data_IF_977234321032
#
_entry.id   IF_977234321032
#
_cell.length_a   1.000
_cell.length_b   1.000
_cell.length_c   1.000
_cell.angle_alpha   90.00
_cell.angle_beta   90.00
_cell.angle_gamma   90.00
#
_symmetry.space_group_name_H-M   'P 1'
#
loop_
_entity.id
_entity.type
_entity.pdbx_description
1 polymer ?
#
# COMPACT_ATOMS: atom_id res chain seq x y z
N UNK A 1 21.98 -10.69 -27.82
CA UNK A 1 23.15 -10.87 -27.52
C UNK A 1 23.53 -9.47 -27.26
N UNK A 2 24.39 -8.88 -26.68
CA UNK A 2 24.41 -7.71 -26.24
C UNK A 2 25.80 -7.71 -26.83
N UNK A 3 26.23 -6.42 -27.82
CA UNK A 3 27.21 -6.11 -28.44
C UNK A 3 27.60 -4.35 -27.56
N UNK A 4 29.26 -4.36 -27.15
CA UNK A 4 29.49 -2.92 -26.40
C UNK A 4 30.58 -2.62 -27.30
N UNK A 5 30.34 -1.37 -28.01
CA UNK A 5 31.04 -0.41 -28.51
C UNK A 5 32.04 0.60 -27.97
N UNK A 6 32.98 0.80 -28.24
CA UNK A 6 33.94 1.33 -27.73
C UNK A 6 33.85 2.73 -28.65
N UNK A 7 34.24 3.72 -27.54
CA UNK A 7 34.56 5.76 -28.20
C UNK A 7 35.35 5.55 -28.81
N UNK A 8 35.49 5.41 -30.21
CA UNK A 8 36.52 5.41 -31.28
C UNK A 8 35.96 6.27 -32.87
N UNK A 9 36.58 7.43 -32.65
CA UNK A 9 36.67 8.07 -33.99
C UNK A 9 36.16 7.40 -35.24
N UNK A 10 34.97 8.05 -36.02
CA UNK A 10 34.41 6.42 -37.14
C UNK A 10 35.21 6.58 -38.29
N UNK A 11 36.93 7.42 -38.26
CA UNK A 11 37.87 6.84 -39.15
C UNK A 11 38.22 6.13 -38.97
N UNK A 12 38.84 5.58 -37.51
CA UNK A 12 39.59 4.14 -37.22
C UNK A 12 38.86 2.77 -38.03
N UNK A 13 37.43 3.12 -37.75
CA UNK A 13 37.44 1.89 -38.72
C UNK A 13 37.27 1.43 -40.05
N UNK A 14 37.35 2.64 -40.53
CA UNK A 14 37.30 2.61 -42.30
C UNK A 14 38.92 2.59 -42.53
N UNK A 15 38.37 2.49 -43.58
CA UNK A 15 39.88 1.57 -45.09
C UNK A 15 41.22 2.88 -44.71
N UNK A 16 42.41 2.81 -44.73
CA UNK A 16 43.31 3.66 -45.06
C UNK A 16 43.42 3.97 -46.23
N UNK A 17 42.65 4.76 -47.06
CA UNK A 17 42.63 5.67 -48.43
C UNK A 17 42.54 6.95 -48.01
N UNK A 18 43.58 7.92 -48.65
CA UNK A 18 43.90 8.98 -48.29
C UNK A 18 42.57 10.41 -48.95
N UNK A 19 41.61 10.13 -48.46
CA UNK A 19 40.22 10.68 -48.99
C UNK A 19 39.20 11.42 -48.03
N UNK A 20 39.29 10.47 -46.71
CA UNK A 20 38.17 10.67 -46.23
C UNK A 20 38.77 11.59 -44.53
N UNK A 21 38.08 12.79 -44.37
CA UNK A 21 37.70 13.82 -43.00
C UNK A 21 36.83 13.07 -42.67
N UNK A 22 36.55 13.15 -41.48
CA UNK A 22 35.28 12.94 -40.83
C UNK A 22 35.46 13.02 -38.93
N UNK A 23 34.88 14.26 -38.55
CA UNK A 23 35.00 14.28 -37.27
C UNK A 23 33.96 13.93 -35.84
N UNK A 24 33.08 12.63 -36.82
CA UNK A 24 32.64 12.00 -36.23
C UNK A 24 32.71 10.77 -35.59
N UNK A 25 32.32 10.56 -34.24
CA UNK A 25 32.60 9.14 -33.16
C UNK A 25 31.41 8.41 -33.46
N UNK A 26 31.85 6.85 -32.69
CA UNK A 26 31.06 6.15 -33.01
C UNK A 26 29.64 6.07 -32.33
N UNK A 27 30.33 6.61 -31.27
CA UNK A 27 28.70 6.87 -30.04
C UNK A 27 28.32 8.15 -30.35
N UNK A 28 26.88 8.23 -30.02
CA UNK A 28 26.39 9.29 -29.91
C UNK A 28 26.40 10.24 -28.55
N UNK A 29 26.52 11.20 -28.90
CA UNK A 29 26.50 12.35 -27.65
C UNK A 29 25.34 11.99 -26.17
N UNK A 30 24.18 11.39 -26.22
CA UNK A 30 23.23 10.87 -25.73
C UNK A 30 23.65 9.49 -24.78
N UNK A 31 24.81 8.94 -25.59
CA UNK A 31 25.10 7.40 -24.83
C UNK A 31 26.70 8.20 -24.43
N UNK A 32 26.94 8.98 -24.44
CA UNK A 32 28.48 9.69 -23.82
C UNK A 32 28.12 10.34 -22.73
N UNK A 33 26.89 11.28 -22.66
CA UNK A 33 26.38 11.63 -21.36
C UNK A 33 24.83 11.48 -21.96
N UNK A 34 23.84 10.61 -20.92
CA UNK A 34 22.49 10.85 -20.83
C UNK A 34 21.95 11.93 -20.26
N UNK A 35 21.41 12.60 -21.11
CA UNK A 35 20.34 14.20 -21.21
C UNK A 35 19.87 13.51 -19.63
N UNK A 36 19.73 14.76 -18.76
CA UNK A 36 19.64 15.03 -18.01
C UNK A 36 17.64 14.32 -17.82
N UNK A 37 17.42 13.61 -16.96
CA UNK A 37 16.04 13.05 -17.52
C UNK A 37 14.60 14.28 -16.97
N UNK A 38 15.13 15.51 -16.29
CA UNK A 38 14.73 16.34 -15.96
C UNK A 38 14.51 17.65 -16.78
N UNK A 39 15.61 17.70 -18.01
CA UNK A 39 15.57 18.84 -18.26
C UNK A 39 16.36 19.81 -17.94
N UNK A 40 16.23 21.44 -17.65
CA UNK A 40 16.61 22.13 -16.89
C UNK A 40 16.30 21.80 -15.47
N UNK A 41 17.41 21.50 -14.43
CA UNK A 41 17.13 21.11 -13.24
C UNK A 41 16.71 22.19 -12.56
N UNK A 42 15.65 22.81 -12.45
CA UNK A 42 15.00 23.52 -11.69
C UNK A 42 15.21 23.10 -10.20
N UNK A 43 15.75 23.55 -9.35
CA UNK A 43 16.06 23.44 -8.32
C UNK A 43 14.66 24.07 -7.08
N UNK A 44 13.93 23.50 -5.95
CA UNK A 44 12.95 22.96 -5.41
C UNK A 44 12.57 24.56 -4.93
N UNK A 45 13.69 25.51 -4.93
CA UNK A 45 13.24 27.09 -4.71
C UNK A 45 13.08 27.68 -5.99
N UNK A 46 13.43 27.77 -7.19
CA UNK A 46 13.27 28.02 -8.53
C UNK A 46 11.81 27.51 -8.65
N UNK A 47 11.41 26.81 -8.58
CA UNK A 47 9.69 26.25 -9.13
C UNK A 47 8.63 26.58 -8.38
N UNK A 48 7.96 27.67 -9.23
CA UNK A 48 7.02 27.96 -9.36
C UNK A 48 5.43 27.31 -8.84
N UNK A 49 4.48 27.78 -8.26
CA UNK A 49 3.10 27.20 -8.25
C UNK A 49 2.97 26.42 -9.36
N UNK A 50 2.44 26.62 -10.50
CA UNK A 50 2.02 25.64 -11.86
C UNK A 50 3.36 25.28 -12.21
N UNK A 51 4.13 25.20 -11.83
CA UNK A 51 5.24 24.43 -12.56
C UNK A 51 5.13 22.60 -11.18
N UNK A 52 4.81 23.07 -9.77
CA UNK A 52 4.88 22.25 -8.94
C UNK A 52 3.68 21.54 -9.12
N UNK A 53 2.10 21.86 -9.07
CA UNK A 53 1.00 21.83 -9.55
C UNK A 53 1.31 20.81 -11.36
N UNK A 54 1.97 21.11 -12.36
CA UNK A 54 2.22 20.47 -13.24
C UNK A 54 3.21 19.18 -12.78
N UNK A 55 4.13 19.05 -12.16
CA UNK A 55 4.98 17.94 -11.98
C UNK A 55 4.11 16.80 -10.79
N UNK A 56 2.85 17.25 -10.38
CA UNK A 56 2.74 16.86 -9.22
C UNK A 56 1.01 15.66 -10.52
N UNK A 57 1.06 16.34 -11.14
CA UNK A 57 0.14 15.69 -12.20
C UNK A 57 0.27 15.10 -12.80
N UNK A 58 1.59 14.94 -13.25
CA UNK A 58 2.35 13.39 -14.11
C UNK A 58 3.13 12.86 -13.35
N UNK A 59 3.53 12.66 -11.97
CA UNK A 59 3.50 11.78 -10.98
C UNK A 59 2.21 11.12 -10.85
N UNK A 60 1.55 11.91 -10.49
CA UNK A 60 -0.01 11.28 -10.39
C UNK A 60 -0.79 10.53 -11.44
N UNK A 61 -0.01 10.62 -13.24
CA UNK A 61 -0.11 9.74 -14.28
C UNK A 61 0.21 8.54 -14.47
N UNK A 62 1.74 9.06 -13.89
CA UNK A 62 2.50 7.58 -14.30
C UNK A 62 2.21 6.65 -12.85
N UNK A 63 2.06 7.10 -11.48
CA UNK A 63 1.79 6.14 -10.64
C UNK A 63 0.21 5.42 -11.39
N UNK A 64 -0.63 6.33 -11.93
CA UNK A 64 -2.27 5.55 -12.29
C UNK A 64 -1.84 4.50 -13.12
N UNK A 65 -0.50 4.75 -14.31
CA UNK A 65 -0.04 3.83 -15.21
C UNK A 65 0.21 2.93 -14.44
N UNK A 66 0.86 3.02 -13.89
CA UNK A 66 1.80 1.83 -13.05
C UNK A 66 0.91 0.91 -12.46
N UNK A 67 -0.04 1.61 -11.67
CA UNK A 67 -1.46 0.91 -10.85
C UNK A 67 -1.61 -0.10 -11.56
N UNK A 68 -2.32 0.20 -13.01
CA UNK A 68 -3.19 -0.65 -14.24
C UNK A 68 -2.51 -1.28 -14.61
N UNK A 69 -1.03 -1.22 -15.00
CA UNK A 69 -0.39 -2.14 -15.29
C UNK A 69 0.05 -3.19 -14.75
N UNK A 70 0.56 -3.28 -13.01
CA UNK A 70 0.15 -3.81 -12.14
C UNK A 70 -1.17 -4.59 -11.98
N UNK A 71 -1.90 -3.92 -12.57
CA UNK A 71 -3.13 -4.95 -12.26
C UNK A 71 -3.19 -5.65 -13.24
N UNK A 72 -3.29 -5.35 -14.88
CA UNK A 72 -3.18 -5.74 -15.88
C UNK A 72 -2.59 -7.81 -15.54
N UNK A 73 -0.86 -7.25 -14.98
CA UNK A 73 -0.65 -8.44 -14.90
C UNK A 73 -1.12 -9.14 -13.84
N UNK A 74 -1.54 -8.75 -13.03
CA UNK A 74 -1.92 -9.46 -11.51
C UNK A 74 -3.37 -10.52 -12.18
N UNK A 75 -4.16 -9.58 -12.94
CA UNK A 75 -5.10 -10.68 -13.93
C UNK A 75 -4.67 -11.62 -14.38
N UNK A 76 -3.62 -11.69 -15.47
CA UNK A 76 -3.02 -12.33 -16.42
C UNK A 76 -2.20 -13.38 -15.61
N UNK A 77 -1.58 -13.05 -14.41
CA UNK A 77 -1.38 -14.09 -13.80
C UNK A 77 -2.38 -15.34 -12.89
N UNK A 78 -3.33 -14.50 -12.44
CA UNK A 78 -4.81 -15.16 -12.02
C UNK A 78 -4.94 -16.36 -13.09
N UNK A 79 -5.17 -16.10 -13.90
CA UNK A 79 -5.59 -16.37 -15.48
C UNK A 79 -5.17 -17.67 -15.75
N UNK A 80 -3.51 -17.32 -15.88
CA UNK A 80 -2.49 -18.70 -16.30
C UNK A 80 -2.25 -19.69 -15.33
N UNK A 81 -2.25 -19.32 -14.25
CA UNK A 81 -1.82 -19.85 -12.84
C UNK A 81 -2.66 -19.55 -11.04
N UNK A 82 -4.04 -20.21 -11.91
CA UNK A 82 -4.87 -19.87 -10.19
C UNK A 82 -3.91 -20.50 -9.19
N UNK A 83 -3.38 -21.39 -9.30
CA UNK A 83 -2.82 -22.27 -8.25
C UNK A 83 -1.28 -22.14 -7.49
N UNK A 84 -0.66 -21.12 -8.41
CA UNK A 84 0.62 -20.48 -7.69
C UNK A 84 0.83 -19.51 -7.24
N UNK A 85 -0.81 -18.36 -7.35
CA UNK A 85 -0.53 -17.49 -6.73
C UNK A 85 -0.72 -16.93 -5.26
N UNK A 86 0.62 -17.37 -4.35
CA UNK A 86 0.88 -17.13 -2.92
C UNK A 86 0.13 -16.03 -2.61
N UNK A 87 -0.04 -14.63 -3.40
CA UNK A 87 -1.28 -13.79 -2.67
C UNK A 87 -2.52 -13.98 -3.44
N UNK A 88 -3.19 -15.21 -4.10
CA UNK A 88 -4.68 -14.94 -4.16
C UNK A 88 -5.49 -14.46 -3.21
N UNK A 89 -6.60 -13.62 -3.34
CA UNK A 89 -7.73 -13.33 -2.69
C UNK A 89 -8.34 -14.52 -1.90
N UNK A 90 -8.16 -15.91 -2.29
CA UNK A 90 -8.35 -16.67 -1.46
C UNK A 90 -7.56 -17.46 -0.65
N UNK A 91 -6.10 -17.15 -0.38
CA UNK A 91 -5.09 -17.42 0.28
C UNK A 91 -5.03 -16.63 1.30
N UNK A 92 -5.13 -15.43 0.93
CA UNK A 92 -5.37 -14.53 1.94
C UNK A 92 -6.38 -14.09 2.96
N UNK A 93 -7.71 -14.67 2.59
CA UNK A 93 -9.00 -15.03 3.35
C UNK A 93 -9.20 -16.02 3.76
N UNK A 94 -8.16 -17.04 3.40
CA UNK A 94 -7.73 -18.44 4.59
C UNK A 94 -7.21 -18.36 5.26
N UNK A 95 -6.08 -17.21 5.57
CA UNK A 95 -5.29 -16.88 6.44
C UNK A 95 -6.01 -16.00 7.69
N UNK A 96 -6.62 -14.99 7.19
CA UNK A 96 -7.80 -14.43 7.59
C UNK A 96 -8.33 -15.39 8.87
N UNK A 97 -8.83 -16.26 7.67
CA UNK A 97 -10.07 -17.03 8.94
C UNK A 97 -8.88 -17.87 9.29
N UNK A 98 -7.76 -18.24 9.52
CA UNK A 98 -7.14 -19.45 10.28
C UNK A 98 -6.90 -18.37 11.72
N UNK A 99 -6.72 -17.05 11.62
CA UNK A 99 -5.93 -16.20 12.45
C UNK A 99 -6.99 -16.05 13.34
N UNK A 100 -8.85 -15.32 12.86
CA UNK A 100 -9.88 -15.52 13.66
C UNK A 100 -10.17 -16.67 14.07
N UNK A 101 -9.89 -17.97 13.90
CA UNK A 101 -10.03 -19.14 14.52
C UNK A 101 -9.01 -19.90 15.65
N UNK A 102 -7.92 -19.09 15.56
CA UNK A 102 -6.67 -19.48 16.44
C UNK A 102 -7.58 -18.26 17.42
N UNK A 103 -8.16 -17.14 17.89
CA UNK A 103 -8.10 -16.38 18.70
C UNK A 103 -7.25 -15.24 18.69
N UNK A 104 -6.27 -15.23 18.07
CA UNK A 104 -5.07 -14.31 17.82
C UNK A 104 -5.82 -12.61 17.50
N UNK A 105 -6.81 -12.36 16.43
CA UNK A 105 -7.45 -11.38 15.72
C UNK A 105 -8.66 -11.60 15.84
N UNK A 106 -9.78 -11.09 16.26
CA UNK A 106 -11.43 -10.76 16.04
C UNK A 106 -11.41 -9.77 15.14
N UNK A 107 -12.34 -10.12 13.94
CA UNK A 107 -13.08 -9.92 12.72
C UNK A 107 -13.81 -8.38 13.03
N UNK A 108 -13.60 -7.16 13.07
CA UNK A 108 -14.46 -5.90 13.68
C UNK A 108 -15.37 -5.68 12.27
N UNK A 109 -16.98 -5.87 12.40
CA UNK A 109 -17.63 -5.86 11.45
C UNK A 109 -18.70 -4.33 11.91
N UNK A 110 -18.46 -3.78 10.86
CA UNK A 110 -19.28 -2.25 11.21
C UNK A 110 -20.75 -2.79 11.58
N UNK A 111 -21.67 -3.72 11.45
CA UNK A 111 -22.60 -4.27 10.87
C UNK A 111 -23.98 -3.39 11.41
N UNK A 112 -23.86 -2.90 12.85
CA UNK A 112 -24.82 -2.67 13.83
C UNK A 112 -24.60 -1.37 14.31
N UNK A 113 -23.80 -0.34 13.98
CA UNK A 113 -23.83 0.86 14.65
C UNK A 113 -23.80 2.10 14.00
N UNK A 114 -23.84 2.91 14.54
CA UNK A 114 -24.10 3.98 14.31
C UNK A 114 -23.03 4.95 13.34
N UNK A 115 -22.19 4.49 14.02
CA UNK A 115 -20.69 5.31 13.48
C UNK A 115 -19.74 4.56 12.66
N UNK A 116 -19.69 4.39 11.67
CA UNK A 116 -19.14 3.52 10.72
C UNK A 116 -17.54 3.79 10.97
N UNK A 117 -16.33 3.01 11.36
CA UNK A 117 -15.32 2.90 11.69
C UNK A 117 -14.27 3.29 10.72
N UNK A 118 -14.95 4.13 9.60
CA UNK A 118 -13.83 4.66 8.52
C UNK A 118 -13.12 5.91 9.18
N UNK A 119 -12.90 6.04 9.76
CA UNK A 119 -12.49 7.46 10.61
C UNK A 119 -11.38 7.27 11.98
N UNK A 120 -10.25 7.61 11.71
CA UNK A 120 -9.30 7.20 13.25
C UNK A 120 -10.19 8.31 14.68
N UNK A 121 -10.41 8.88 14.15
CA UNK A 121 -11.10 9.34 15.57
C UNK A 121 -11.98 8.38 16.03
N UNK A 122 -13.22 7.45 14.95
CA UNK A 122 -13.70 6.84 15.86
C UNK A 122 -13.79 5.62 16.16
N UNK A 123 -12.46 5.16 15.53
CA UNK A 123 -11.92 3.73 15.89
C UNK A 123 -11.36 4.00 17.08
N UNK A 124 -10.55 5.28 17.28
CA UNK A 124 -10.06 5.57 18.99
C UNK A 124 -11.05 5.59 20.47
N UNK A 125 -12.31 6.22 19.95
CA UNK A 125 -13.19 6.40 20.81
C UNK A 125 -13.56 5.32 20.99
N UNK A 126 -14.39 4.06 20.45
CA UNK A 126 -14.46 2.75 20.37
C UNK A 126 -13.62 2.08 21.33
N UNK A 127 -12.17 2.61 21.36
CA UNK A 127 -11.32 1.48 21.47
C UNK A 127 -11.30 1.89 23.02
N UNK A 128 -11.14 3.32 23.78
CA UNK A 128 -11.33 4.04 24.83
C UNK A 128 -12.82 3.59 25.41
N UNK A 129 -13.96 3.61 24.73
CA UNK A 129 -15.09 3.31 25.56
C UNK A 129 -14.75 1.59 25.70
N UNK A 130 -14.31 0.75 24.83
CA UNK A 130 -14.12 -0.79 25.32
C UNK A 130 -13.27 -1.06 26.39
N UNK A 131 -12.09 -0.33 26.67
CA UNK A 131 -11.37 -0.24 27.76
C UNK A 131 -11.76 0.26 29.12
N UNK A 132 -12.76 0.98 28.82
CA UNK A 132 -13.49 1.76 29.93
C UNK A 132 -13.98 0.70 30.47
N UNK A 133 -15.22 -0.13 29.36
CA UNK A 133 -16.12 -0.73 30.29
C UNK A 133 -15.15 -2.13 30.52
N UNK A 134 -13.85 -2.65 30.00
CA UNK A 134 -13.08 -3.13 30.32
C UNK A 134 -12.95 -3.40 32.03
N UNK A 135 -12.35 -1.96 32.09
CA UNK A 135 -11.77 -1.51 33.78
C UNK A 135 -13.25 -1.34 34.88
N UNK A 136 -14.32 -1.13 33.83
CA UNK A 136 -15.51 -0.72 34.45
C UNK A 136 -16.24 -2.46 35.25
N UNK A 137 -15.90 -3.33 34.55
CA UNK A 137 -16.26 -4.19 35.11
C UNK A 137 -15.58 -5.23 35.88
N UNK A 138 -14.30 -4.83 35.64
CA UNK A 138 -13.36 -5.47 36.55
C UNK A 138 -13.40 -5.04 37.47
N UNK A 139 -13.94 -3.44 38.22
CA UNK A 139 -13.97 -2.88 39.37
C UNK A 139 -15.17 -2.87 40.15
N UNK A 140 -16.15 -3.17 39.12
CA UNK A 140 -17.53 -3.82 40.11
C UNK A 140 -17.14 -5.39 40.47
N UNK A 141 -17.78 -5.43 42.36
CA UNK A 141 -17.30 -6.56 43.00
C UNK A 141 -18.83 -7.11 42.64
N UNK A 142 -18.22 -8.42 42.11
CA UNK A 142 -19.28 -9.90 41.93
C UNK A 142 -20.76 -9.06 42.63
N UNK A 143 -21.46 -8.60 41.62
CA UNK A 143 -22.85 -8.44 42.28
C UNK A 143 -24.06 -9.73 42.34
N UNK A 144 -23.21 -10.80 43.91
CA UNK A 144 -24.33 -11.30 44.00
C UNK A 144 -25.52 -11.18 44.14
N UNK A 145 -26.12 -11.76 43.26
CA UNK A 145 -27.62 -11.90 43.42
C UNK A 145 -28.09 -12.20 44.04
N UNK A 146 -28.79 -11.52 45.73
CA UNK A 146 -29.60 -11.28 46.83
C UNK A 146 -30.73 -11.47 46.15
N UNK A 147 -31.40 -12.92 46.52
CA UNK A 147 -32.48 -13.42 46.19
C UNK A 147 -33.34 -12.87 47.73
N UNK A 148 -34.09 -11.62 47.00
CA UNK A 148 -35.13 -11.68 48.01
C UNK A 148 -36.00 -12.57 48.25
N UNK A 149 -35.90 -13.38 49.26
CA UNK A 149 -36.94 -14.25 49.89
C UNK A 149 -37.99 -13.57 50.34
N UNK A 150 -39.19 -13.41 49.66
CA UNK A 150 -40.52 -12.43 50.11
C UNK A 150 -41.05 -13.27 51.22
N UNK A 151 -40.79 -13.71 52.57
CA UNK A 151 -41.28 -14.10 54.00
C UNK A 151 -43.02 -13.65 54.12
N UNK A 152 -43.65 -14.59 53.79
CA UNK A 152 -45.11 -13.33 54.14
C UNK A 152 -45.44 -13.83 55.62
N UNK A 153 -45.65 -13.03 56.11
CA UNK A 153 -45.90 -12.73 57.62
C UNK A 153 -47.56 -14.15 57.42
N UNK A 154 -48.37 -14.08 56.84
CA UNK A 154 -49.11 -14.72 57.47
C UNK A 154 -48.95 -16.02 57.25
N UNK A 155 -47.70 -16.62 57.09
CA UNK A 155 -47.26 -17.87 56.95
C UNK A 155 -47.06 -18.29 58.34
N UNK A 156 -46.76 -17.64 58.99
CA UNK A 156 -45.94 -17.96 60.40
C UNK A 156 -47.43 -18.22 61.50
N UNK A 157 -47.84 -18.58 61.97
CA UNK A 157 -48.90 -19.40 62.98
C UNK A 157 -47.95 -19.29 63.97
N UNK A 158 -48.29 -18.22 65.24
CA UNK A 158 -48.16 -18.85 66.63
C UNK A 158 -48.59 -19.64 66.74
#
# INVERSE_FOLDING_TARGET
EIKVVSNLPAITMEEVAPVSVSDAALLAPEEIKEKNKAGDLKTAAEKTATDKKRERRKKKYQKRLKIKEKEKRKKLLEKNNPDQSKSSRAAASEKLKQLTKTGKVSLLKDERKDKPLKSSQAFFSKLQDQVKMQINDAKQPEKIKKKKQDISVHKLKL
#
